data_IF_725726553221
#
_entry.id   IF_725726553221
#
_cell.length_a   1.000
_cell.length_b   1.000
_cell.length_c   1.000
_cell.angle_alpha   90.00
_cell.angle_beta   90.00
_cell.angle_gamma   90.00
#
_symmetry.space_group_name_H-M   'P 1'
#
loop_
_entity.id
_entity.type
_entity.pdbx_description
1 polymer ?
#
# COMPACT_ATOMS: atom_id res chain seq x y z
N UNK A 1 16.71 18.78 -22.45
CA UNK A 1 16.24 17.79 -21.83
C UNK A 1 16.29 17.56 -19.82
N UNK A 2 17.17 18.30 -19.66
CA UNK A 2 17.61 17.90 -18.25
C UNK A 2 16.06 17.86 -17.16
N UNK A 3 15.02 19.04 -17.12
CA UNK A 3 13.95 19.26 -15.92
C UNK A 3 13.16 18.26 -15.45
N UNK A 4 13.29 17.18 -16.09
CA UNK A 4 12.87 15.41 -16.04
C UNK A 4 13.16 15.25 -15.08
N UNK A 5 14.41 15.18 -15.13
CA UNK A 5 15.37 14.04 -13.99
C UNK A 5 15.94 14.97 -12.60
N UNK A 6 15.76 15.99 -12.91
CA UNK A 6 15.79 17.35 -11.70
C UNK A 6 14.15 16.64 -10.99
N UNK A 7 12.98 16.92 -11.35
CA UNK A 7 12.29 16.35 -10.58
C UNK A 7 12.15 15.10 -10.32
N UNK A 8 12.72 14.06 -10.85
CA UNK A 8 12.50 12.72 -10.24
C UNK A 8 13.38 12.52 -9.47
N UNK A 9 14.76 13.28 -8.99
CA UNK A 9 15.67 13.03 -8.18
C UNK A 9 14.71 13.69 -6.99
N UNK A 10 14.41 14.98 -7.30
CA UNK A 10 13.54 15.66 -6.10
C UNK A 10 12.80 14.77 -5.40
N UNK A 11 11.60 14.28 -6.20
CA UNK A 11 10.60 13.28 -6.02
C UNK A 11 10.71 12.52 -4.83
N UNK A 12 12.27 11.74 -5.00
CA UNK A 12 13.28 10.32 -4.32
C UNK A 12 13.30 11.19 -3.24
N UNK A 13 13.91 12.65 -3.42
CA UNK A 13 15.18 13.02 -2.16
C UNK A 13 13.63 13.56 -0.92
N UNK A 14 12.34 13.59 -1.48
CA UNK A 14 11.65 13.95 -1.01
C UNK A 14 10.57 12.44 0.17
N UNK A 15 10.87 11.69 -0.75
CA UNK A 15 9.82 10.36 0.11
C UNK A 15 11.05 9.96 0.80
N UNK A 16 12.57 9.59 0.52
CA UNK A 16 13.57 9.31 1.39
C UNK A 16 13.52 10.15 2.85
N UNK A 17 12.58 10.87 3.13
CA UNK A 17 13.22 12.17 4.24
C UNK A 17 12.07 11.46 5.17
N UNK A 18 10.98 10.30 4.19
CA UNK A 18 9.80 9.94 5.11
C UNK A 18 10.78 8.28 6.00
N UNK A 19 11.77 7.70 5.26
CA UNK A 19 12.10 6.55 5.47
C UNK A 19 12.14 6.01 7.21
N UNK A 20 12.92 7.17 7.57
CA UNK A 20 12.69 7.06 9.06
C UNK A 20 11.86 6.90 10.20
N UNK A 21 10.79 7.54 10.03
CA UNK A 21 9.61 7.53 10.30
C UNK A 21 8.55 6.12 10.15
N UNK A 22 8.30 6.20 8.62
CA UNK A 22 8.36 4.66 7.96
C UNK A 22 8.61 3.22 8.52
N UNK A 23 9.78 3.80 9.14
CA UNK A 23 10.45 2.40 9.06
C UNK A 23 10.12 2.26 10.83
N UNK A 24 10.00 2.79 11.55
CA UNK A 24 9.47 3.33 12.93
C UNK A 24 8.25 2.69 12.93
N UNK A 25 7.27 3.22 12.05
CA UNK A 25 5.64 3.27 11.90
C UNK A 25 5.21 1.22 11.86
N UNK A 26 6.22 0.94 10.76
CA UNK A 26 6.02 -0.33 10.14
C UNK A 26 6.61 -1.61 11.17
N UNK A 27 7.71 -0.75 12.25
CA UNK A 27 8.86 -1.54 12.86
C UNK A 27 9.38 -2.36 12.13
N UNK A 28 10.51 -1.74 10.72
CA UNK A 28 10.30 -2.41 9.94
C UNK A 28 9.88 -3.95 9.34
N UNK A 29 8.96 -3.93 9.34
CA UNK A 29 8.46 -4.79 8.74
C UNK A 29 7.15 -4.35 7.26
N UNK A 30 7.09 -5.06 6.44
CA UNK A 30 6.35 -4.80 5.70
C UNK A 30 5.07 -4.33 5.83
N UNK A 31 4.09 -3.07 5.41
CA UNK A 31 2.73 -3.29 6.20
C UNK A 31 1.41 -3.59 5.84
N UNK A 32 2.34 -4.25 4.33
CA UNK A 32 0.90 -5.47 3.84
C UNK A 32 1.24 -6.87 4.46
N UNK A 33 2.07 -7.73 4.09
CA UNK A 33 2.36 -8.79 4.16
C UNK A 33 3.27 -9.15 5.49
N UNK A 34 3.62 -8.16 6.91
CA UNK A 34 4.03 -8.43 7.72
C UNK A 34 5.83 -9.21 7.93
N UNK A 35 6.10 -9.31 6.35
CA UNK A 35 7.58 -9.80 5.92
C UNK A 35 8.56 -8.72 6.56
N UNK A 36 9.53 -9.69 7.28
CA UNK A 36 10.95 -8.36 7.93
C UNK A 36 12.29 -9.29 7.54
N UNK A 37 13.02 -8.59 7.61
CA UNK A 37 14.66 -8.77 7.10
C UNK A 37 14.68 -9.06 5.55
N UNK A 38 13.88 -8.39 4.74
CA UNK A 38 14.16 -8.05 3.38
C UNK A 38 13.91 -6.93 2.67
N UNK A 39 13.83 -6.74 1.52
CA UNK A 39 13.97 -5.02 0.76
C UNK A 39 12.77 -4.73 1.15
N UNK A 40 12.68 -3.34 2.10
CA UNK A 40 11.65 -2.44 2.21
C UNK A 40 12.07 -1.29 1.51
N UNK A 41 10.17 -1.00 0.42
CA UNK A 41 10.48 0.37 -0.19
C UNK A 41 9.42 0.91 0.50
N UNK A 42 9.87 2.51 0.15
CA UNK A 42 8.47 3.28 0.24
C UNK A 42 7.52 3.88 -1.15
N UNK A 43 6.11 3.10 -0.65
CA UNK A 43 5.53 3.00 -1.77
C UNK A 43 4.02 3.74 -1.39
N UNK A 44 3.77 4.63 -2.53
CA UNK A 44 3.03 5.83 -2.69
C UNK A 44 1.79 5.15 -3.14
N UNK A 45 0.17 5.20 -2.48
CA UNK A 45 -0.69 4.83 -2.84
C UNK A 45 -1.77 5.88 -3.75
N UNK A 46 -2.03 5.44 -4.49
CA UNK A 46 -2.89 6.34 -5.52
C UNK A 46 -3.97 7.06 -4.79
N UNK A 47 -4.78 8.13 -5.02
CA UNK A 47 -3.74 9.09 -5.86
C UNK A 47 -2.31 9.56 -5.51
N UNK A 48 -1.51 9.61 -6.21
CA UNK A 48 -0.26 10.26 -6.24
C UNK A 48 -0.44 11.85 -6.15
N UNK A 49 -0.32 12.27 -5.17
CA UNK A 49 -0.40 13.64 -5.55
C UNK A 49 1.19 14.61 -5.43
N UNK A 50 1.10 15.49 -6.38
CA UNK A 50 2.17 16.25 -6.83
C UNK A 50 3.38 16.42 -5.77
N UNK A 51 2.81 17.05 -4.48
CA UNK A 51 3.79 16.69 -3.37
C UNK A 51 3.44 15.63 -2.60
N UNK A 52 4.51 15.08 -2.49
CA UNK A 52 4.62 13.79 -1.83
C UNK A 52 3.90 13.72 -0.22
N UNK A 53 2.78 13.07 0.17
CA UNK A 53 2.69 13.03 1.95
C UNK A 53 2.99 11.66 2.32
N UNK A 54 3.04 11.86 3.83
CA UNK A 54 3.92 11.03 4.79
C UNK A 54 2.39 9.94 4.47
N UNK A 55 1.23 10.14 4.46
CA UNK A 55 0.04 9.60 5.14
C UNK A 55 -0.61 8.50 3.89
N UNK A 56 0.08 9.19 2.79
CA UNK A 56 0.07 8.78 1.39
C UNK A 56 0.61 7.50 0.91
N UNK A 57 1.77 7.08 2.00
CA UNK A 57 2.71 6.37 1.97
C UNK A 57 3.17 5.11 2.68
N UNK A 58 3.27 4.02 2.23
CA UNK A 58 3.79 2.45 2.80
C UNK A 58 4.85 2.10 2.76
N UNK A 59 5.06 1.21 3.89
CA UNK A 59 6.81 0.57 3.80
C UNK A 59 6.07 -0.62 3.57
N UNK A 60 6.74 -1.41 1.74
CA UNK A 60 6.19 -2.71 1.62
C UNK A 60 7.57 -3.34 1.25
N UNK A 61 7.52 -4.14 1.14
CA UNK A 61 8.75 -5.36 0.12
C UNK A 61 8.20 -5.42 -1.46
N UNK A 62 9.21 -5.99 -2.00
CA UNK A 62 9.47 -5.83 -3.02
C UNK A 62 8.21 -6.93 -3.75
N UNK A 63 8.00 -8.37 -3.48
CA UNK A 63 6.73 -8.56 -3.88
C UNK A 63 5.89 -7.96 -3.38
N UNK A 64 4.90 -7.35 -2.90
CA UNK A 64 4.26 -6.48 -2.04
C UNK A 64 3.96 -5.71 -3.36
N UNK A 65 5.09 -4.51 -3.81
CA UNK A 65 5.29 -3.46 -4.58
C UNK A 65 4.91 -3.86 -5.98
N UNK A 66 5.39 -5.12 -6.34
CA UNK A 66 5.50 -5.35 -7.69
C UNK A 66 3.79 -5.98 -8.42
N UNK A 67 2.93 -6.55 -7.19
CA UNK A 67 1.78 -7.26 -7.21
C UNK A 67 0.50 -5.94 -7.39
N UNK A 68 0.90 -4.85 -6.98
CA UNK A 68 0.53 -3.45 -6.33
C UNK A 68 0.56 -2.87 -8.28
N UNK A 69 1.68 -2.55 -8.40
CA UNK A 69 1.85 -2.22 -9.73
C UNK A 69 1.45 -3.07 -10.80
N UNK A 70 1.47 -4.25 -11.03
CA UNK A 70 1.44 -4.71 -11.72
C UNK A 70 -0.06 -6.13 -11.72
N UNK A 71 -0.98 -5.79 -12.47
CA UNK A 71 -2.77 -6.25 -11.72
C UNK A 71 -2.13 -8.02 -12.55
N UNK A 72 -1.78 -7.98 -13.56
CA UNK A 72 -1.67 -9.11 -14.34
C UNK A 72 -0.24 -10.46 -14.01
N UNK A 73 0.30 -9.71 -12.50
CA UNK A 73 1.23 -10.36 -11.59
C UNK A 73 0.74 -11.08 -10.06
N UNK A 74 -0.91 -10.59 -10.05
CA UNK A 74 -1.17 -10.82 -8.19
C UNK A 74 -0.82 -12.34 -8.67
N UNK A 75 -0.40 -12.61 -7.55
CA UNK A 75 -0.33 -14.15 -6.55
C UNK A 75 -1.40 -14.14 -5.73
N UNK A 76 -3.33 -14.37 -5.71
CA UNK A 76 -3.88 -14.66 -4.85
C UNK A 76 -3.19 -15.51 -3.38
N UNK A 77 -2.62 -15.90 -3.51
CA UNK A 77 -1.93 -16.70 -1.95
C UNK A 77 -0.77 -15.63 -1.33
N UNK A 78 -0.66 -14.84 -1.93
CA UNK A 78 0.88 -14.07 -1.28
C UNK A 78 -0.21 -13.39 -0.26
N UNK A 79 -2.06 -12.73 -0.94
CA UNK A 79 -2.71 -12.01 -0.66
C UNK A 79 -3.31 -12.44 0.85
N UNK A 80 -3.22 -13.52 0.87
CA UNK A 80 -4.07 -14.08 2.31
C UNK A 80 -3.78 -13.44 3.54
N UNK A 81 -2.39 -12.58 3.42
CA UNK A 81 -2.23 -11.76 4.61
C UNK A 81 -3.10 -10.75 4.89
N UNK A 82 -4.13 -10.38 3.64
CA UNK A 82 -4.56 -9.08 4.21
C UNK A 82 -5.98 -9.05 5.38
N UNK A 83 -6.51 -10.35 5.43
CA UNK A 83 -6.83 -10.55 6.47
C UNK A 83 -6.27 -10.23 7.97
N UNK A 84 -5.15 -9.60 7.84
CA UNK A 84 -4.19 -8.72 8.94
C UNK A 84 -4.32 -7.60 8.42
N UNK A 85 -3.68 -7.57 7.62
CA UNK A 85 -3.60 -5.82 7.02
C UNK A 85 -4.88 -5.19 6.78
N UNK A 86 -6.05 -5.73 6.83
CA UNK A 86 -7.50 -4.94 6.49
C UNK A 86 -7.76 -4.17 7.98
N UNK A 87 -7.52 -4.90 9.30
CA UNK A 87 -7.53 -4.26 10.48
C UNK A 87 -6.43 -3.48 11.09
N UNK A 88 -5.56 -3.11 10.21
CA UNK A 88 -4.68 -2.04 10.31
C UNK A 88 -5.26 -0.74 10.66
N UNK A 89 -4.06 0.13 12.24
CA UNK A 89 -4.54 1.23 12.70
C UNK A 89 -4.24 2.23 11.85
N UNK A 90 -3.16 1.95 10.53
CA UNK A 90 -2.96 2.92 9.69
C UNK A 90 -4.18 2.85 8.45
N UNK A 91 -4.69 4.17 8.48
CA UNK A 91 -5.65 4.22 7.32
C UNK A 91 -5.24 3.88 6.24
N UNK A 92 -4.01 4.45 5.82
CA UNK A 92 -3.79 3.99 4.16
C UNK A 92 -3.02 2.62 3.76
N UNK A 93 -2.50 1.65 5.14
CA UNK A 93 -2.61 0.45 4.95
C UNK A 93 -3.85 -0.23 4.92
N UNK A 94 -4.68 0.18 5.20
CA UNK A 94 -6.29 -0.36 5.65
C UNK A 94 -6.83 -0.10 3.60
N UNK A 95 -6.77 1.37 3.18
CA UNK A 95 -6.91 1.28 2.12
C UNK A 95 -6.54 0.52 0.90
N UNK A 96 -5.07 0.23 0.59
CA UNK A 96 -3.93 -0.80 0.12
C UNK A 96 -5.06 -2.24 0.34
N UNK A 97 -5.47 -2.88 2.07
CA UNK A 97 -5.61 -3.79 1.98
C UNK A 97 -7.31 -4.12 1.19
N UNK A 98 -8.44 -3.21 1.53
CA UNK A 98 -9.41 -3.43 0.82
C UNK A 98 -9.40 -2.95 -0.47
N UNK A 99 -8.58 -2.16 -1.42
CA UNK A 99 -8.58 -1.86 -2.52
C UNK A 99 -8.03 -3.08 -3.10
N UNK A 100 -7.10 -4.08 -2.56
CA UNK A 100 -7.00 -5.44 -2.89
C UNK A 100 -7.84 -6.18 -3.24
N UNK A 101 -8.14 -6.47 -1.93
CA UNK A 101 -9.52 -7.26 -1.56
C UNK A 101 -10.76 -7.55 -2.34
N UNK A 102 -10.84 -6.28 -3.12
CA UNK A 102 -11.64 -6.01 -4.31
C UNK A 102 -11.42 -6.56 -5.33
N UNK A 103 -10.19 -6.34 -6.00
CA UNK A 103 -9.46 -7.06 -6.85
C UNK A 103 -9.94 -8.39 -7.11
N UNK A 104 -9.02 -8.99 -5.90
CA UNK A 104 -9.41 -10.49 -5.65
C UNK A 104 -10.40 -11.12 -5.65
N UNK A 105 -11.86 -10.20 -5.20
CA UNK A 105 -13.27 -10.59 -4.95
C UNK A 105 -13.51 -10.77 -6.73
N UNK A 106 -12.97 -10.10 -7.26
CA UNK A 106 -13.46 -10.59 -8.74
C UNK A 106 -13.75 -11.99 -8.99
N UNK A 107 -12.57 -12.49 -9.10
CA UNK A 107 -12.41 -14.11 -9.14
C UNK A 107 -11.75 -14.96 -7.99
N UNK A 108 -12.07 -14.38 -6.57
CA UNK A 108 -12.23 -15.42 -5.29
C UNK A 108 -13.07 -15.29 -4.26
N UNK A 109 -13.96 -15.96 -4.02
CA UNK A 109 -14.85 -15.91 -2.65
C UNK A 109 -14.31 -15.70 -1.62
N UNK A 110 -12.91 -16.45 -0.92
CA UNK A 110 -12.25 -15.84 0.11
C UNK A 110 -12.25 -14.34 0.49
N UNK A 111 -12.04 -13.75 -0.61
CA UNK A 111 -11.34 -12.19 -0.51
C UNK A 111 -12.82 -11.60 -0.44
N UNK A 112 -13.96 -11.63 -0.93
CA UNK A 112 -14.96 -11.55 -0.41
C UNK A 112 -15.35 -11.70 0.58
N UNK A 113 -15.67 -12.11 0.83
CA UNK A 113 -15.72 -12.76 2.65
C UNK A 113 -15.67 -11.90 3.96
N UNK A 114 -13.83 -12.07 3.39
CA UNK A 114 -13.25 -11.12 4.04
C UNK A 114 -13.42 -9.66 3.89
N UNK A 115 -13.53 -8.94 2.49
CA UNK A 115 -13.98 -7.82 2.51
C UNK A 115 -15.46 -7.29 2.84
N UNK A 116 -16.69 -8.33 2.89
CA UNK A 116 -17.86 -8.05 3.26
C UNK A 116 -17.39 -7.95 5.20
N UNK A 117 -16.51 -8.74 5.80
CA UNK A 117 -16.24 -8.59 7.36
C UNK A 117 -15.84 -7.14 7.89
N UNK A 118 -15.33 -6.54 7.02
CA UNK A 118 -14.78 -5.18 6.84
C UNK A 118 -15.56 -4.13 7.38
N UNK A 119 -15.58 -3.67 8.94
CA UNK A 119 -16.20 -2.16 9.11
C UNK A 119 -15.30 -1.22 8.74
N UNK A 120 -15.45 -0.37 8.07
CA UNK A 120 -14.58 0.69 7.54
C UNK A 120 -15.02 2.40 8.00
N UNK A 121 -13.71 2.50 8.55
CA UNK A 121 -14.37 4.43 9.22
C UNK A 121 -14.60 5.24 7.63
N UNK A 122 -15.23 6.26 7.91
CA UNK A 122 -15.58 7.11 6.68
C UNK A 122 -14.57 7.63 6.22
N UNK A 123 -13.36 8.02 6.43
CA UNK A 123 -12.50 8.24 5.83
C UNK A 123 -12.09 7.83 5.23
N UNK A 124 -11.22 6.46 5.67
CA UNK A 124 -11.20 5.09 4.70
C UNK A 124 -11.94 4.81 3.56
N UNK A 125 -13.30 4.88 3.46
CA UNK A 125 -14.54 4.44 2.84
C UNK A 125 -14.04 5.97 1.62
N UNK A 126 -14.25 7.30 1.78
CA UNK A 126 -13.98 8.00 1.38
C UNK A 126 -12.26 8.10 0.45
N UNK A 127 -11.33 7.50 1.27
CA UNK A 127 -9.86 7.44 0.09
C UNK A 127 -10.17 6.19 -0.28
N UNK A 128 -11.06 5.03 -0.08
CA UNK A 128 -11.02 4.35 -1.17
C UNK A 128 -11.97 4.73 -2.73
N UNK A 129 -12.70 5.37 -2.39
CA UNK A 129 -13.77 5.88 -3.61
C UNK A 129 -12.89 7.02 -4.33
N UNK A 130 -12.15 7.44 -3.95
CA UNK A 130 -11.47 8.72 -4.68
C UNK A 130 -10.35 8.06 -5.43
N UNK A 131 -11.00 8.23 -6.78
CA UNK A 131 -10.45 7.58 -8.04
C UNK A 131 -9.65 8.47 -9.05
#
# INVERSE_FOLDING_TARGET
MAKGLDKHQQRKDELSAFGKNLARRARSHCETCDASGVKLNIFEVAPVQITPDFDDCILICDTCSEQLNNPKRIDADHWRCLNKSMWSEVAIVQVTAIRMLRVLAEKHDWAEDLNEMAYLEPEVEERINKQ
#
